data_IF_644793419926
#
_entry.id   IF_644793419926
#
_cell.length_a   1.000
_cell.length_b   1.000
_cell.length_c   1.000
_cell.angle_alpha   90.00
_cell.angle_beta   90.00
_cell.angle_gamma   90.00
#
_symmetry.space_group_name_H-M   'P 1'
#
loop_
_entity.id
_entity.type
_entity.pdbx_description
1 polymer ?
#
# COMPACT_ATOMS: atom_id res chain seq x y z
N UNK A 1 -16.19 13.47 40.44
CA UNK A 1 -15.29 13.09 39.13
C UNK A 1 -14.96 11.84 38.88
N UNK A 2 -15.95 10.86 38.33
CA UNK A 2 -15.49 9.60 37.84
C UNK A 2 -14.62 9.16 36.93
N UNK A 3 -13.29 9.00 36.69
CA UNK A 3 -12.80 9.30 35.38
C UNK A 3 -12.79 7.05 35.45
N UNK A 4 -13.30 7.35 34.49
CA UNK A 4 -13.13 5.71 34.05
C UNK A 4 -11.95 6.00 32.76
N UNK A 5 -11.17 5.13 33.40
CA UNK A 5 -10.15 4.62 33.02
C UNK A 5 -10.38 3.46 31.70
N UNK A 6 -10.22 4.23 30.49
CA UNK A 6 -10.78 2.98 29.55
C UNK A 6 -9.17 2.44 29.12
N UNK A 7 -9.02 0.95 29.73
CA UNK A 7 -8.01 0.50 29.23
C UNK A 7 -8.14 -0.25 27.69
N UNK A 8 -7.97 0.48 26.67
CA UNK A 8 -7.54 -0.16 25.29
C UNK A 8 -7.10 -0.93 25.24
N UNK A 9 -7.31 -2.52 26.08
CA UNK A 9 -6.58 -3.56 25.63
C UNK A 9 -6.68 -4.21 24.17
N UNK A 10 -5.40 -4.09 23.70
CA UNK A 10 -5.31 -4.20 22.52
C UNK A 10 -5.15 -5.41 21.74
N UNK A 11 -6.43 -6.40 21.77
CA UNK A 11 -6.06 -7.63 21.35
C UNK A 11 -4.79 -8.04 20.55
N UNK A 12 -4.33 -8.89 20.78
CA UNK A 12 -3.06 -9.45 19.98
C UNK A 12 -3.75 -10.36 19.20
N UNK A 13 -3.96 -10.83 18.03
CA UNK A 13 -4.71 -11.81 17.20
C UNK A 13 -3.53 -13.20 18.01
N UNK A 14 -4.13 -14.07 18.18
CA UNK A 14 -3.69 -15.22 18.51
C UNK A 14 -3.41 -16.26 17.20
N UNK A 15 -2.77 -15.73 16.28
CA UNK A 15 -2.05 -16.29 15.45
C UNK A 15 -1.43 -17.59 15.54
N UNK A 16 -1.61 -19.12 14.66
CA UNK A 16 -0.90 -20.11 15.28
C UNK A 16 0.64 -20.02 14.98
N UNK A 17 1.40 -20.17 15.36
CA UNK A 17 2.52 -20.60 15.08
C UNK A 17 3.15 -20.98 13.43
N UNK A 18 3.84 -20.29 12.85
CA UNK A 18 3.80 -20.71 11.15
C UNK A 18 3.12 -19.36 10.15
N UNK A 19 1.86 -19.04 10.89
CA UNK A 19 1.05 -17.85 10.02
C UNK A 19 2.10 -16.91 9.75
N UNK A 20 1.66 -17.03 8.30
CA UNK A 20 2.58 -15.71 7.67
C UNK A 20 1.50 -14.75 6.81
N UNK A 21 1.59 -13.40 7.14
CA UNK A 21 1.21 -12.70 5.86
C UNK A 21 1.05 -12.55 4.61
N UNK A 22 0.88 -13.04 4.26
CA UNK A 22 1.04 -13.50 2.23
C UNK A 22 -0.64 -12.96 1.65
N UNK A 23 -0.89 -11.79 2.07
CA UNK A 23 -2.27 -11.75 1.18
C UNK A 23 -2.01 -11.41 0.03
N UNK A 24 -3.20 -11.75 -0.92
CA UNK A 24 -2.99 -11.58 -2.63
C UNK A 24 -3.74 -10.23 -2.99
N UNK A 25 -3.34 -10.14 -4.09
CA UNK A 25 -3.63 -8.39 -4.54
C UNK A 25 -5.28 -8.24 -4.47
N UNK A 26 -6.03 -9.27 -4.43
CA UNK A 26 -7.38 -9.15 -4.26
C UNK A 26 -7.74 -9.12 -2.49
N UNK A 27 -7.36 -9.78 -1.65
CA UNK A 27 -7.30 -9.14 -0.73
C UNK A 27 -6.34 -7.81 -0.47
N UNK A 28 -5.56 -7.52 -0.51
CA UNK A 28 -4.76 -6.35 0.38
C UNK A 28 -6.09 -5.04 -0.68
N UNK A 29 -6.71 -5.19 -1.61
CA UNK A 29 -7.46 -4.09 -2.16
C UNK A 29 -9.51 -4.50 -1.72
N UNK A 30 -9.50 -5.79 -2.13
CA UNK A 30 -11.33 -5.75 -1.45
C UNK A 30 -11.20 -5.85 -0.08
N UNK A 31 -10.46 -6.09 0.86
CA UNK A 31 -10.50 -6.43 2.32
C UNK A 31 -10.11 -5.49 3.07
N UNK A 32 -8.47 -5.15 3.02
CA UNK A 32 -7.59 -4.42 3.51
C UNK A 32 -7.90 -2.84 3.29
N UNK A 33 -7.59 -2.28 1.77
CA UNK A 33 -7.55 -1.18 1.96
C UNK A 33 -9.37 -0.46 1.30
N UNK A 34 -10.01 -1.29 1.13
CA UNK A 34 -11.37 -1.37 1.32
C UNK A 34 -12.40 -0.68 2.63
N UNK A 35 -11.58 -1.59 3.32
CA UNK A 35 -12.25 -1.29 4.83
C UNK A 35 -11.47 -0.32 5.82
N UNK A 36 -10.29 -0.11 5.48
CA UNK A 36 -9.51 1.04 6.13
C UNK A 36 -9.87 2.61 5.39
N UNK A 37 -10.71 2.65 3.92
CA UNK A 37 -11.17 3.72 3.66
C UNK A 37 -12.49 4.01 3.96
N UNK A 38 -13.24 2.70 4.08
CA UNK A 38 -14.54 2.86 4.83
C UNK A 38 -14.82 3.11 5.96
N UNK A 39 -13.77 3.13 6.91
CA UNK A 39 -13.35 3.04 8.55
C UNK A 39 -14.26 2.00 9.37
N UNK A 40 -13.78 0.72 8.33
CA UNK A 40 -14.42 -0.47 9.06
C UNK A 40 -13.41 -1.09 9.77
N UNK A 41 -13.99 -2.07 10.48
CA UNK A 41 -13.26 -2.83 11.58
C UNK A 41 -12.01 -3.74 10.60
N UNK A 42 -10.99 -4.55 10.92
CA UNK A 42 -9.93 -5.36 10.02
C UNK A 42 -9.42 -5.87 11.33
N UNK A 43 -9.95 -6.78 11.07
CA UNK A 43 -10.08 -8.68 11.66
C UNK A 43 -8.61 -8.79 11.93
N UNK A 44 -7.18 -8.91 11.48
CA UNK A 44 -6.05 -8.19 11.25
C UNK A 44 -5.31 -7.27 11.18
N UNK A 45 -5.70 -6.08 12.07
CA UNK A 45 -5.12 -4.98 11.97
C UNK A 45 -3.40 -4.82 12.16
N UNK A 46 -2.98 -5.35 11.16
CA UNK A 46 -1.11 -5.38 11.12
C UNK A 46 -0.58 -4.72 9.98
N UNK A 47 -1.15 -3.73 9.17
CA UNK A 47 -0.61 -2.84 7.98
C UNK A 47 -0.83 -1.86 8.82
N UNK A 48 0.08 -1.08 9.28
CA UNK A 48 0.53 0.05 9.76
C UNK A 48 0.36 1.55 8.78
N UNK A 49 -0.25 2.75 9.22
CA UNK A 49 -0.04 4.18 8.54
C UNK A 49 1.41 4.56 8.27
N UNK A 50 2.41 4.92 7.44
CA UNK A 50 3.35 5.57 6.84
C UNK A 50 3.28 6.63 6.10
N UNK A 51 3.60 7.81 6.69
CA UNK A 51 4.37 8.73 5.39
C UNK A 51 5.42 8.35 4.38
N UNK A 52 4.92 7.74 3.55
CA UNK A 52 5.61 6.70 2.61
C UNK A 52 6.57 8.05 1.74
N UNK A 53 6.22 9.00 1.91
CA UNK A 53 7.29 10.10 0.71
C UNK A 53 8.51 10.87 2.04
N UNK A 54 7.86 10.64 3.08
CA UNK A 54 8.99 10.82 4.14
C UNK A 54 10.10 10.16 4.74
N UNK A 55 10.02 8.81 4.03
CA UNK A 55 11.09 8.11 4.79
C UNK A 55 11.94 7.20 3.39
N UNK A 56 13.34 7.22 3.80
CA UNK A 56 14.01 6.51 2.66
C UNK A 56 13.87 4.96 2.84
N UNK A 57 14.06 4.48 1.23
CA UNK A 57 12.84 3.03 1.68
C UNK A 57 14.17 1.85 1.90
N UNK A 58 15.14 2.24 2.30
CA UNK A 58 16.13 1.57 3.61
C UNK A 58 16.27 1.83 4.97
N UNK A 59 14.92 2.94 5.58
CA UNK A 59 14.82 3.17 6.60
C UNK A 59 13.41 2.43 7.06
N UNK A 60 12.37 2.20 5.74
CA UNK A 60 11.26 1.39 6.03
C UNK A 60 11.47 0.35 6.73
N UNK A 61 12.47 -0.72 6.16
CA UNK A 61 12.70 -2.05 7.18
C UNK A 61 13.00 -1.95 8.53
N UNK A 62 13.49 -1.09 9.01
CA UNK A 62 14.21 -0.52 10.46
C UNK A 62 12.93 0.06 11.35
N UNK A 63 12.09 0.59 10.80
CA UNK A 63 11.04 1.54 11.32
C UNK A 63 9.92 0.59 11.51
N UNK A 64 9.41 -0.78 10.55
CA UNK A 64 8.24 -1.29 10.46
C UNK A 64 8.54 -3.11 10.54
N UNK A 65 9.82 -3.28 10.44
CA UNK A 65 10.32 -4.47 10.57
C UNK A 65 11.32 -5.35 11.55
N UNK A 66 12.12 -4.25 12.54
CA UNK A 66 12.58 -4.39 13.57
C UNK A 66 12.28 -4.66 14.53
N UNK A 67 13.12 -4.88 16.12
CA UNK A 67 12.65 -5.60 16.81
C UNK A 67 10.99 -5.20 17.46
N UNK A 68 10.68 -3.57 17.36
CA UNK A 68 9.59 -3.14 18.20
C UNK A 68 8.48 -2.44 17.26
N UNK A 69 8.99 -2.61 15.68
CA UNK A 69 7.59 -2.59 14.51
C UNK A 69 6.44 -3.71 14.27
N UNK A 70 5.56 -3.08 14.59
CA UNK A 70 4.41 -4.10 14.69
C UNK A 70 3.66 -4.12 13.09
N UNK A 71 4.65 -3.45 11.50
CA UNK A 71 4.16 -3.93 10.78
C UNK A 71 4.35 -5.28 9.78
N UNK A 72 3.21 -5.45 9.06
CA UNK A 72 2.77 -6.07 8.27
C UNK A 72 4.36 -6.65 7.78
N UNK A 73 4.65 -7.60 8.16
CA UNK A 73 6.45 -8.35 7.55
C UNK A 73 5.72 -9.79 6.59
N UNK A 74 6.05 -9.96 5.58
CA UNK A 74 6.11 -11.24 5.03
C UNK A 74 7.53 -11.47 4.77
N UNK A 75 8.45 -12.87 5.79
CA UNK A 75 9.35 -12.84 6.09
C UNK A 75 9.65 -13.65 4.74
N UNK A 76 11.05 -13.53 4.27
CA UNK A 76 11.68 -14.38 3.06
C UNK A 76 11.42 -16.13 3.37
N UNK A 77 11.05 -16.63 3.18
CA UNK A 77 10.94 -18.13 3.24
C UNK A 77 12.48 -18.90 2.95
N UNK A 78 13.46 -18.16 1.74
CA UNK A 78 14.79 -18.44 1.19
C UNK A 78 15.66 -16.96 1.49
N UNK A 79 17.20 -17.50 1.17
CA UNK A 79 17.57 -16.02 1.04
C UNK A 79 17.76 -15.28 -0.31
N UNK A 80 16.76 -16.19 -1.23
CA UNK A 80 16.44 -15.65 -2.29
C UNK A 80 14.97 -15.00 -3.13
N UNK A 81 14.22 -14.76 -2.06
CA UNK A 81 12.61 -14.43 -1.70
C UNK A 81 13.05 -12.67 -0.78
N UNK A 82 12.95 -11.99 -1.42
CA UNK A 82 12.31 -10.47 -0.88
C UNK A 82 11.56 -10.49 0.39
N UNK A 83 12.19 -10.32 1.61
CA UNK A 83 11.09 -9.84 2.35
C UNK A 83 10.03 -8.35 1.85
N UNK A 84 9.07 -8.81 1.87
CA UNK A 84 7.92 -7.98 1.94
C UNK A 84 6.87 -7.12 2.84
N UNK A 85 7.28 -5.63 3.13
CA UNK A 85 6.26 -5.12 4.13
C UNK A 85 5.13 -4.23 3.89
N UNK A 86 4.27 -4.20 4.29
CA UNK A 86 2.87 -3.51 3.43
C UNK A 86 2.54 -2.16 4.63
N UNK A 87 1.86 -0.99 3.71
CA UNK A 87 1.58 0.24 4.56
C UNK A 87 -0.05 0.92 4.03
N UNK A 88 -0.34 1.23 4.65
CA UNK A 88 -1.25 2.45 4.34
C UNK A 88 -0.62 3.63 4.04
N UNK A 89 -0.68 4.24 3.16
CA UNK A 89 -0.35 5.44 3.14
C UNK A 89 -1.15 6.40 2.57
N UNK A 90 -0.90 8.01 3.55
CA UNK A 90 -2.15 8.66 2.86
C UNK A 90 -1.72 9.63 1.55
N UNK A 91 -2.71 9.58 0.41
CA UNK A 91 -1.94 10.53 -0.41
C UNK A 91 -1.62 12.12 -0.04
N UNK A 92 -0.20 12.11 0.00
CA UNK A 92 -0.08 13.13 -0.28
C UNK A 92 0.09 13.88 -1.08
N UNK A 93 -1.21 14.82 -0.71
CA UNK A 93 -2.14 15.97 -1.67
C UNK A 93 -0.78 17.31 -1.57
N UNK A 94 0.57 17.23 -2.49
CA UNK A 94 1.30 17.98 -2.64
C UNK A 94 1.20 19.81 -2.76
N UNK A 95 -0.63 19.74 -3.05
CA UNK A 95 -0.98 20.87 -2.67
C UNK A 95 -2.62 20.84 -2.49
N UNK A 96 -3.08 21.93 -1.74
CA UNK A 96 -4.92 21.61 -1.06
C UNK A 96 -5.85 21.96 -2.70
N UNK A 97 -5.15 21.65 -3.85
CA UNK A 97 -5.71 21.60 -5.12
C UNK A 97 -5.04 20.87 -6.25
N UNK A 98 -3.89 19.76 -5.94
CA UNK A 98 -3.43 19.63 -6.81
C UNK A 98 -3.88 17.72 -6.88
N UNK A 99 -3.27 17.25 -7.76
CA UNK A 99 -3.37 15.86 -8.13
C UNK A 99 -2.16 15.27 -8.43
N UNK A 100 -1.19 16.25 -8.06
CA UNK A 100 0.19 15.70 -8.42
C UNK A 100 1.22 14.78 -6.85
N UNK A 101 1.31 13.93 -6.25
CA UNK A 101 1.75 13.30 -5.53
C UNK A 101 3.31 13.52 -5.31
N UNK A 102 4.40 14.20 -4.56
CA UNK A 102 5.35 14.31 -4.24
C UNK A 102 6.42 12.85 -3.83
N UNK A 103 6.82 13.08 -4.79
CA UNK A 103 7.51 11.40 -4.75
C UNK A 103 8.89 11.71 -4.62
N UNK A 104 9.22 12.81 -4.38
CA UNK A 104 10.85 12.59 -3.54
C UNK A 104 10.92 12.91 -2.99
N UNK A 105 12.34 11.88 -1.78
CA UNK A 105 12.92 12.03 -0.70
C UNK A 105 14.06 13.22 -0.60
N UNK A 106 14.89 12.86 0.80
CA UNK A 106 15.85 13.73 0.55
C UNK A 106 16.67 13.24 -0.17
N UNK A 107 17.16 11.81 -0.39
CA UNK A 107 18.12 11.04 -1.10
C UNK A 107 17.97 10.54 -2.28
N UNK A 108 16.68 10.88 -3.29
CA UNK A 108 15.84 10.51 -4.28
C UNK A 108 14.54 10.46 -4.13
N UNK A 109 14.14 9.72 -5.56
CA UNK A 109 12.59 9.53 -5.86
C UNK A 109 12.42 8.38 -6.66
N UNK A 110 11.24 8.53 -6.06
CA UNK A 110 10.36 7.28 -6.78
C UNK A 110 9.23 7.49 -8.25
N UNK A 111 9.76 6.77 -9.18
CA UNK A 111 9.35 6.98 -10.60
C UNK A 111 8.29 5.91 -10.92
N UNK A 112 7.45 6.13 -11.26
CA UNK A 112 6.38 5.26 -12.08
C UNK A 112 6.67 4.38 -13.06
N UNK A 113 7.00 3.14 -13.23
CA UNK A 113 7.56 2.20 -14.27
C UNK A 113 6.25 1.36 -15.12
N UNK A 114 6.09 1.00 -16.19
CA UNK A 114 5.01 0.11 -16.48
C UNK A 114 3.75 0.67 -16.76
N UNK A 115 3.09 0.26 -17.29
CA UNK A 115 1.38 0.25 -17.30
C UNK A 115 0.55 0.00 -15.93
N UNK A 116 -0.07 0.37 -15.47
CA UNK A 116 -1.20 0.01 -14.45
C UNK A 116 -1.93 -1.26 -14.82
N UNK A 117 -1.59 -1.89 -13.68
CA UNK A 117 -2.10 -3.14 -13.75
C UNK A 117 -3.64 -3.55 -13.11
N UNK A 118 -4.73 -3.92 -13.47
CA UNK A 118 -5.80 -4.07 -12.95
C UNK A 118 -5.68 -4.91 -11.78
N UNK A 119 -6.54 -4.68 -10.85
CA UNK A 119 -6.63 -5.94 -9.25
C UNK A 119 -8.20 -6.42 -9.87
N UNK A 120 -8.13 -7.67 -10.20
CA UNK A 120 -9.98 -8.50 -10.66
C UNK A 120 -10.36 -8.72 -8.68
N UNK A 121 -11.74 -8.56 -8.58
CA UNK A 121 -12.41 -9.71 -8.19
C UNK A 121 -12.77 -11.09 -8.54
N UNK A 122 -12.00 -12.23 -8.03
CA UNK A 122 -12.58 -13.63 -8.34
C UNK A 122 -14.47 -13.59 -8.60
N UNK A 123 -14.60 -13.16 -7.09
CA UNK A 123 -16.58 -13.46 -7.22
C UNK A 123 -17.04 -12.48 -8.06
N UNK A 124 -16.89 -11.03 -8.22
CA UNK A 124 -17.26 -10.35 -9.28
C UNK A 124 -16.76 -10.28 -10.94
N UNK A 125 -15.76 -10.86 -10.71
CA UNK A 125 -14.90 -10.92 -12.26
C UNK A 125 -14.80 -9.43 -12.78
N UNK A 126 -14.82 -8.57 -11.98
CA UNK A 126 -14.61 -6.72 -11.74
C UNK A 126 -13.65 -6.60 -11.38
N UNK A 127 -13.23 -5.18 -12.02
CA UNK A 127 -12.05 -5.00 -11.59
C UNK A 127 -12.37 -3.94 -10.00
N UNK A 128 -11.89 -4.36 -8.94
CA UNK A 128 -11.85 -3.60 -7.88
C UNK A 128 -10.68 -2.30 -7.54
N UNK A 129 -10.03 -2.52 -8.02
CA UNK A 129 -8.79 -1.37 -7.82
C UNK A 129 -7.50 -1.58 -9.01
N UNK A 130 -6.88 -0.96 -8.71
CA UNK A 130 -5.37 -0.61 -9.72
C UNK A 130 -4.09 -1.38 -9.11
N UNK A 131 -2.94 -1.43 -9.33
CA UNK A 131 -1.75 -1.19 -9.34
C UNK A 131 -0.67 -0.75 -9.99
N UNK A 132 -0.29 0.42 -9.35
CA UNK A 132 1.20 1.20 -9.94
C UNK A 132 2.29 0.54 -9.01
N UNK A 133 3.57 0.13 -10.31
CA UNK A 133 5.13 -0.34 -9.63
C UNK A 133 5.78 1.17 -9.88
N UNK A 134 6.00 1.40 -9.22
CA UNK A 134 7.10 2.28 -8.72
C UNK A 134 8.77 1.89 -8.31
N UNK A 135 9.63 2.77 -9.01
CA UNK A 135 11.09 2.36 -8.42
C UNK A 135 12.06 3.33 -8.00
N UNK A 136 12.36 2.88 -6.70
CA UNK A 136 13.26 4.49 -6.29
C UNK A 136 15.00 4.53 -7.11
N UNK A 137 14.54 5.96 -7.54
CA UNK A 137 15.97 6.14 -7.90
C UNK A 137 17.23 7.41 -7.17
N UNK A 138 18.21 7.46 -6.40
CA UNK A 138 19.14 7.85 -5.85
C UNK A 138 19.57 8.96 -6.29
N UNK A 139 19.55 9.70 -5.65
CA UNK A 139 19.99 11.40 -6.30
C UNK A 139 18.97 12.14 -6.66
N UNK A 140 19.60 13.34 -7.39
CA UNK A 140 18.40 14.34 -7.92
C UNK A 140 17.48 13.78 -9.31
N UNK A 141 16.53 13.99 -9.39
CA UNK A 141 15.88 14.12 -11.15
C UNK A 141 16.47 14.85 -11.70
N UNK A 142 16.81 14.71 -13.48
CA UNK A 142 16.14 13.40 -13.99
C UNK A 142 17.46 12.64 -13.50
N UNK A 143 18.62 12.55 -13.15
CA UNK A 143 19.92 11.95 -13.15
C UNK A 143 19.80 11.27 -12.54
N UNK A 144 19.36 10.55 -11.74
CA UNK A 144 18.72 9.13 -10.39
C UNK A 144 19.54 8.48 -10.98
N UNK A 145 20.20 7.17 -10.34
CA UNK A 145 20.33 6.11 -10.55
C UNK A 145 19.52 5.06 -9.98
N UNK A 146 19.11 4.17 -10.65
CA UNK A 146 18.23 3.36 -10.50
C UNK A 146 18.33 2.34 -9.33
N UNK A 147 17.69 2.26 -8.27
CA UNK A 147 17.61 1.14 -7.31
C UNK A 147 17.26 -0.03 -7.57
N UNK A 148 17.08 -0.96 -6.73
CA UNK A 148 16.34 -2.50 -6.47
C UNK A 148 14.74 -1.91 -5.52
N UNK A 149 14.71 -1.23 -5.01
CA UNK A 149 13.56 -0.90 -4.14
C UNK A 149 12.66 -0.52 -5.05
N UNK A 150 11.66 -1.20 -4.83
CA UNK A 150 10.40 -0.78 -5.44
C UNK A 150 9.15 -1.20 -4.73
N UNK A 151 7.71 -0.11 -4.91
CA UNK A 151 7.11 -0.06 -4.14
C UNK A 151 5.55 -0.89 -4.94
N UNK A 152 4.64 -1.41 -4.46
CA UNK A 152 3.16 -1.45 -5.40
C UNK A 152 2.43 -1.18 -4.60
N UNK A 153 1.98 0.55 -5.21
CA UNK A 153 0.96 1.52 -4.45
C UNK A 153 -0.71 0.86 -5.28
N UNK A 154 -1.51 0.47 -4.13
CA UNK A 154 -2.42 -0.20 -4.48
C UNK A 154 -3.51 1.13 -4.64
N UNK A 155 -4.56 1.12 -5.09
CA UNK A 155 -5.96 2.24 -4.98
C UNK A 155 -7.32 1.63 -5.52
N UNK A 156 -8.05 1.72 -4.60
CA UNK A 156 -9.09 1.35 -5.01
C UNK A 156 -10.43 2.24 -6.35
N UNK A 157 -10.78 1.09 -6.91
CA UNK A 157 -11.81 1.81 -8.34
C UNK A 157 -12.66 2.61 -7.71
N UNK A 158 -12.56 3.96 -8.17
CA UNK A 158 -13.73 4.98 -7.50
C UNK A 158 -14.64 5.34 -8.96
N UNK A 159 -15.81 5.72 -8.82
CA UNK A 159 -16.59 5.42 -9.92
C UNK A 159 -16.23 6.73 -11.08
N UNK A 160 -15.29 7.94 -9.92
CA UNK A 160 -14.13 8.65 -11.06
C UNK A 160 -12.97 8.06 -11.83
N UNK A 161 -12.98 6.90 -11.41
CA UNK A 161 -11.69 6.48 -12.27
C UNK A 161 -11.81 4.93 -13.06
N UNK A 162 -13.54 4.74 -13.33
CA UNK A 162 -13.97 3.50 -14.25
C UNK A 162 -13.16 4.32 -15.66
N UNK A 163 -12.89 3.04 -16.50
CA UNK A 163 -12.43 3.34 -17.50
C UNK A 163 -14.03 3.67 -18.51
N UNK A 164 -13.64 4.53 -19.00
CA UNK A 164 -15.21 5.04 -19.83
C UNK A 164 -15.36 4.49 -20.73
N UNK A 165 -16.32 3.38 -20.18
CA UNK A 165 -16.67 1.92 -21.41
C UNK A 165 -17.60 3.22 -22.86
N UNK A 166 -16.16 3.32 -23.63
CA UNK A 166 -16.99 3.50 -24.59
C UNK A 166 -17.85 2.47 -25.10
N UNK A 167 -19.33 2.52 -25.21
CA UNK A 167 -20.58 2.08 -25.71
C UNK A 167 -20.09 2.68 -26.91
N UNK A 168 -19.31 1.62 -27.98
CA UNK A 168 -19.81 1.62 -28.60
C UNK A 168 -21.13 1.45 -29.68
N UNK A 169 -22.24 2.18 -28.78
CA UNK A 169 -23.72 2.17 -29.40
C UNK A 169 -23.41 2.93 -30.84
N UNK A 170 -23.28 2.08 -31.89
CA UNK A 170 -24.01 2.47 -33.26
C UNK A 170 -24.62 1.05 -33.84
N UNK A 171 -26.30 1.62 -33.64
CA UNK A 171 -27.60 0.73 -34.12
C UNK A 171 -27.27 1.89 -35.47
N UNK A 172 -26.94 0.88 -36.20
CA UNK A 172 -27.60 0.68 -37.60
C UNK A 172 -26.45 -0.11 -38.60
#
# INVERSE_FOLDING_TARGET
MLAMDQHHQQESSCVPPGFRFHPTEEELVGYYLARKVAAQTIDLDIIQEVDLYRIEPWDLQERCGGAGGRGARQVAEDEQSSSEWYFFSFKDRKYPSGTRTNRATAAGFWKATGRDKPVMSSRSRGVIGMRKTLVFYRGRAPNGRKTDWIIHEYRLQTSEHAPTQVSNSSVL
#
